data_IF_723353304732
#
_entry.id   IF_723353304732
#
_cell.length_a   1.000
_cell.length_b   1.000
_cell.length_c   1.000
_cell.angle_alpha   90.00
_cell.angle_beta   90.00
_cell.angle_gamma   90.00
#
_symmetry.space_group_name_H-M   'P 1'
#
loop_
_entity.id
_entity.type
_entity.pdbx_description
1 polymer ?
#
# COMPACT_ATOMS: atom_id res chain seq x y z
N UNK A 1 -8.63 -25.46 -1.33
CA UNK A 1 -8.61 -24.57 -1.89
C UNK A 1 -9.59 -23.47 -2.16
N UNK A 2 -10.85 -23.58 -1.04
CA UNK A 2 -11.97 -22.25 -0.57
C UNK A 2 -10.41 -21.23 0.38
N UNK A 3 -10.16 -21.56 0.99
CA UNK A 3 -9.31 -20.66 2.04
C UNK A 3 -7.72 -20.06 1.30
N UNK A 4 -7.71 -20.42 0.88
CA UNK A 4 -6.22 -20.14 -0.28
C UNK A 4 -7.41 -18.49 -1.03
N UNK A 5 -8.62 -19.16 -1.95
CA UNK A 5 -8.92 -17.94 -2.81
C UNK A 5 -9.53 -16.90 -1.69
N UNK A 6 -10.09 -16.92 -0.44
CA UNK A 6 -10.10 -15.83 0.55
C UNK A 6 -9.57 -15.17 1.03
N UNK A 7 -8.69 -15.53 1.07
CA UNK A 7 -7.08 -15.42 1.29
C UNK A 7 -6.53 -13.97 0.41
N UNK A 8 -6.30 -14.80 -0.84
CA UNK A 8 -5.95 -13.88 -2.45
C UNK A 8 -6.78 -12.49 -2.11
N UNK A 9 -8.10 -13.06 -2.46
CA UNK A 9 -9.32 -11.97 -2.27
C UNK A 9 -8.81 -10.79 -1.59
N UNK A 10 -8.76 -10.65 0.04
CA UNK A 10 -8.39 -10.20 1.34
C UNK A 10 -7.32 -9.16 0.46
N UNK A 11 -6.47 -10.19 0.49
CA UNK A 11 -5.16 -9.41 0.15
C UNK A 11 -5.23 -8.52 -1.13
N UNK A 12 -6.14 -8.69 -2.02
CA UNK A 12 -6.71 -8.14 -3.58
C UNK A 12 -7.67 -6.59 -2.90
N UNK A 13 -8.12 -7.20 -1.97
CA UNK A 13 -8.86 -5.88 -1.57
C UNK A 13 -8.12 -4.45 -1.17
N UNK A 14 -6.93 -4.85 0.09
CA UNK A 14 -6.06 -4.30 0.64
C UNK A 14 -5.28 -3.76 -0.61
N UNK A 15 -4.62 -4.62 -1.24
CA UNK A 15 -3.70 -3.83 -2.81
C UNK A 15 -4.40 -2.73 -3.41
N UNK A 16 -5.81 -2.82 -3.70
CA UNK A 16 -6.76 -1.87 -4.58
C UNK A 16 -6.72 -0.66 -3.79
N UNK A 17 -7.29 -1.32 -2.69
CA UNK A 17 -7.39 0.13 -1.96
C UNK A 17 -6.69 0.92 -1.50
N UNK A 18 -4.97 0.34 -1.28
CA UNK A 18 -3.96 1.10 -1.44
C UNK A 18 -3.48 1.78 -2.16
N UNK A 19 -3.85 1.09 -3.80
CA UNK A 19 -3.68 2.04 -5.00
C UNK A 19 -4.20 3.13 -5.30
N UNK A 20 -5.88 2.95 -4.36
CA UNK A 20 -6.28 3.91 -4.64
C UNK A 20 -6.58 5.06 -4.00
N UNK A 21 -5.96 4.94 -2.87
CA UNK A 21 -5.71 6.00 -1.71
C UNK A 21 -4.31 6.74 -2.09
N UNK A 22 -3.22 5.81 -2.64
CA UNK A 22 -1.95 6.41 -2.83
C UNK A 22 -2.40 7.15 -4.82
N UNK A 23 -2.95 7.00 -5.39
CA UNK A 23 -3.71 7.72 -6.54
C UNK A 23 -4.65 9.20 -6.31
N UNK A 24 -5.21 8.84 -5.47
CA UNK A 24 -6.27 9.78 -4.85
C UNK A 24 -5.69 10.94 -4.21
N UNK A 25 -4.50 10.57 -3.41
CA UNK A 25 -3.50 11.36 -2.47
C UNK A 25 -2.71 12.26 -3.54
N UNK A 26 -2.47 11.69 -4.20
CA UNK A 26 -1.35 12.22 -5.83
C UNK A 26 -2.03 12.97 -6.70
N UNK A 27 -3.37 12.65 -7.04
CA UNK A 27 -4.64 13.78 -7.55
C UNK A 27 -4.76 15.10 -6.92
N UNK A 28 -5.08 15.04 -5.67
CA UNK A 28 -4.98 16.13 -5.00
C UNK A 28 -3.97 16.73 -4.85
N UNK A 29 -3.03 16.35 -4.23
CA UNK A 29 -1.55 17.36 -3.41
C UNK A 29 -0.61 17.51 -4.97
N UNK A 30 -0.95 16.74 -6.11
CA UNK A 30 0.44 16.59 -6.93
C UNK A 30 1.48 16.06 -7.50
N UNK A 31 2.11 15.25 -5.79
CA UNK A 31 3.11 14.67 -6.09
C UNK A 31 2.35 12.94 -5.40
N UNK A 32 3.58 12.50 -5.93
CA UNK A 32 3.08 10.92 -5.11
C UNK A 32 3.35 10.55 -4.12
N UNK A 33 2.40 9.99 -3.10
CA UNK A 33 2.99 9.51 -1.80
C UNK A 33 4.13 8.67 -1.63
N UNK A 34 5.12 9.73 -0.84
CA UNK A 34 6.37 8.71 -0.15
C UNK A 34 6.23 8.14 0.99
N UNK A 35 7.16 7.35 1.74
CA UNK A 35 7.87 7.15 2.88
C UNK A 35 8.76 8.49 3.70
N UNK A 36 7.89 8.70 5.00
CA UNK A 36 8.87 9.36 5.21
C UNK A 36 8.77 11.19 4.69
N UNK A 37 7.63 11.69 4.23
CA UNK A 37 7.42 13.17 3.97
C UNK A 37 7.92 13.55 5.56
N UNK A 38 8.55 14.36 5.78
CA UNK A 38 8.44 15.00 7.02
C UNK A 38 6.71 16.27 6.78
N UNK A 39 6.41 16.08 8.06
CA UNK A 39 5.29 16.61 8.26
C UNK A 39 5.24 18.62 8.80
N UNK A 40 4.76 19.06 7.51
CA UNK A 40 5.23 20.89 8.03
C UNK A 40 4.43 20.71 9.49
N UNK A 41 3.41 20.03 9.97
CA UNK A 41 2.81 20.25 11.26
C UNK A 41 2.42 19.29 12.28
N UNK A 42 2.25 18.64 13.60
CA UNK A 42 2.17 17.82 14.39
C UNK A 42 0.54 17.25 13.65
N UNK A 43 -0.28 17.87 13.39
CA UNK A 43 -1.49 17.59 12.77
C UNK A 43 -1.26 16.71 11.42
N UNK A 44 -0.62 17.33 11.02
CA UNK A 44 -0.60 16.90 9.57
C UNK A 44 0.26 15.32 9.67
N UNK A 45 0.90 15.20 10.60
CA UNK A 45 1.96 13.97 11.13
C UNK A 45 1.00 13.03 11.55
N UNK A 46 0.22 13.29 12.33
CA UNK A 46 -1.18 12.17 13.21
C UNK A 46 -1.89 11.67 11.45
N UNK A 47 -2.31 12.58 10.99
CA UNK A 47 -3.29 11.99 9.49
C UNK A 47 -2.44 11.28 8.79
N UNK A 48 -1.21 11.67 8.29
CA UNK A 48 -0.96 11.13 7.13
C UNK A 48 -0.26 9.74 7.68
N UNK A 49 0.04 9.27 8.82
CA UNK A 49 0.14 8.13 9.55
C UNK A 49 -0.58 6.91 8.72
N UNK A 50 -2.01 6.88 9.28
CA UNK A 50 -3.02 6.11 8.99
C UNK A 50 -3.03 6.00 6.91
N UNK A 51 -2.94 7.08 6.46
CA UNK A 51 -3.05 7.22 5.12
C UNK A 51 -1.65 6.23 4.44
N UNK A 52 -0.50 6.81 4.72
CA UNK A 52 0.73 5.98 4.56
C UNK A 52 0.24 4.34 4.92
N UNK A 53 -0.17 4.04 6.10
CA UNK A 53 -0.37 2.75 6.50
C UNK A 53 -1.16 2.02 5.47
N UNK A 54 -2.24 3.02 5.26
CA UNK A 54 -3.12 2.01 3.83
C UNK A 54 -2.59 1.81 2.92
N UNK A 55 -1.67 3.10 2.56
CA UNK A 55 -1.05 3.44 1.15
C UNK A 55 0.38 2.76 0.66
N UNK A 56 0.65 1.79 2.19
CA UNK A 56 1.72 1.07 2.47
C UNK A 56 1.93 0.48 0.94
N UNK A 57 1.62 -0.49 0.79
CA UNK A 57 1.56 -1.61 -0.44
C UNK A 57 1.50 -1.13 -1.91
N UNK A 58 1.08 0.10 -2.10
CA UNK A 58 1.17 0.85 -3.53
C UNK A 58 2.16 1.35 -3.27
N UNK A 59 2.53 2.20 -2.46
CA UNK A 59 3.81 2.79 -2.35
C UNK A 59 5.25 2.11 -2.11
N UNK A 60 5.26 0.92 -1.75
CA UNK A 60 6.30 0.30 -1.63
C UNK A 60 6.32 -0.58 -3.25
N UNK A 61 5.13 -1.19 -3.87
CA UNK A 61 5.67 -1.78 -5.02
C UNK A 61 5.89 -0.72 -6.60
N UNK A 62 5.86 0.68 -6.07
CA UNK A 62 6.01 1.78 -6.91
C UNK A 62 7.39 1.50 -7.12
N UNK A 63 7.94 1.89 -5.64
CA UNK A 63 9.25 1.62 -5.47
C UNK A 63 10.22 0.34 -5.91
N UNK A 64 9.29 -0.53 -6.01
CA UNK A 64 10.45 -2.12 -6.04
C UNK A 64 10.21 -1.79 -7.93
N UNK A 65 9.25 -1.76 -8.83
CA UNK A 65 9.00 -1.64 -9.79
C UNK A 65 9.64 -0.61 -10.35
N UNK A 66 10.20 0.55 -9.48
CA UNK A 66 11.07 1.61 -9.91
C UNK A 66 12.59 0.75 -9.89
N UNK A 67 12.66 0.44 -8.82
CA UNK A 67 14.35 0.12 -8.30
C UNK A 67 14.48 -0.98 -9.65
N UNK A 68 13.17 -2.51 -10.05
CA UNK A 68 13.62 -2.96 -10.96
C UNK A 68 14.03 -2.73 -12.29
N UNK A 69 13.19 -1.47 -12.82
CA UNK A 69 12.92 -0.98 -14.47
C UNK A 69 14.06 0.45 -14.11
N UNK A 70 14.27 1.22 -13.70
CA UNK A 70 15.51 2.51 -13.97
C UNK A 70 16.87 2.01 -12.81
N UNK A 71 16.47 1.20 -11.87
CA UNK A 71 17.92 1.50 -10.85
C UNK A 71 18.56 -0.06 -11.46
N UNK A 72 18.18 -1.09 -12.11
CA UNK A 72 18.37 -2.47 -12.37
C UNK A 72 18.91 -3.11 -10.92
N UNK A 73 18.14 -2.88 -10.50
CA UNK A 73 18.16 -3.71 -8.72
C UNK A 73 17.86 -5.37 -9.41
N UNK A 74 18.57 -6.00 -8.48
CA UNK A 74 18.00 -7.24 -8.81
C UNK A 74 16.75 -7.65 -8.57
N UNK A 75 16.43 -8.65 -9.35
CA UNK A 75 14.83 -9.08 -9.70
C UNK A 75 14.60 -9.72 -7.84
N UNK A 76 15.25 -9.90 -7.43
CA UNK A 76 15.03 -10.66 -5.31
C UNK A 76 14.19 -9.63 -4.74
N UNK A 77 15.11 -8.06 -5.13
CA UNK A 77 14.38 -7.22 -4.45
C UNK A 77 12.78 -6.61 -5.08
N UNK A 78 12.45 -7.59 -5.90
CA UNK A 78 11.66 -6.79 -6.45
C UNK A 78 10.43 -8.44 -6.04
N UNK A 79 10.74 -9.09 -5.91
CA UNK A 79 9.98 -10.45 -5.28
C UNK A 79 9.88 -10.36 -3.48
N UNK A 80 10.79 -9.90 -2.75
CA UNK A 80 10.59 -9.45 -1.91
C UNK A 80 9.70 -8.41 -1.37
N UNK A 81 10.14 -7.70 -2.24
CA UNK A 81 8.94 -6.17 -2.03
C UNK A 81 7.62 -6.47 -2.19
N UNK A 82 7.16 -7.39 -3.27
CA UNK A 82 6.12 -8.72 -3.32
C UNK A 82 5.26 -9.00 -2.64
N UNK A 83 6.46 -9.77 -1.64
CA UNK A 83 5.93 -10.57 -0.85
C UNK A 83 5.07 -9.71 0.27
N UNK A 84 6.30 -8.91 0.52
CA UNK A 84 5.91 -7.75 1.96
C UNK A 84 4.91 -7.44 1.22
N UNK A 85 4.28 -6.74 0.20
CA UNK A 85 3.49 -5.84 -0.35
C UNK A 85 1.94 -6.78 0.10
N UNK A 86 2.08 -7.81 -0.46
CA UNK A 86 1.25 -8.88 -0.50
C UNK A 86 0.82 -9.37 0.84
N UNK A 87 1.23 -9.71 2.19
CA UNK A 87 1.30 -9.84 3.33
C UNK A 87 0.95 -8.63 4.01
N UNK A 88 1.17 -7.31 3.78
CA UNK A 88 0.59 -6.09 4.19
C UNK A 88 -0.81 -5.51 3.79
N UNK A 89 -1.27 -6.28 2.18
CA UNK A 89 -2.33 -6.19 1.70
C UNK A 89 -3.27 -6.50 2.18
N UNK A 90 -2.75 -8.14 2.36
CA UNK A 90 -3.88 -8.99 3.55
C UNK A 90 -4.09 -8.03 4.93
N UNK A 91 -3.80 -7.85 5.80
CA UNK A 91 -4.17 -7.05 6.60
C UNK A 91 -4.71 -6.17 6.72
N UNK A 92 -4.20 -5.20 5.64
CA UNK A 92 -5.53 -4.43 4.99
C UNK A 92 -6.71 -4.46 4.49
N UNK A 93 -6.65 -5.39 3.94
CA UNK A 93 -8.41 -5.91 3.21
C UNK A 93 -9.02 -6.42 4.42
N UNK A 94 -8.47 -7.21 5.54
CA UNK A 94 -8.77 -7.97 6.13
C UNK A 94 -9.94 -6.56 7.09
N UNK A 95 -8.93 -5.43 7.73
CA UNK A 95 -9.80 -4.41 8.52
C UNK A 95 -10.78 -3.61 7.80
N UNK A 96 -10.00 -3.62 6.55
CA UNK A 96 -11.17 -3.26 5.19
C UNK A 96 -12.32 -3.57 5.41
N UNK A 97 -12.19 -5.00 4.81
CA UNK A 97 -13.53 -5.70 4.79
C UNK A 97 -14.80 -6.02 6.19
N UNK A 98 -14.04 -6.34 7.07
CA UNK A 98 -14.50 -6.27 8.68
C UNK A 98 -15.08 -4.99 8.85
N UNK A 99 -14.46 -3.77 8.73
CA UNK A 99 -15.53 -2.46 8.81
C UNK A 99 -16.40 -2.23 7.79
N UNK A 100 -15.97 -2.50 6.14
CA UNK A 100 -17.59 -2.90 5.82
C UNK A 100 -18.23 -3.53 5.88
N UNK A 101 -18.45 -4.71 6.34
CA UNK A 101 -19.36 -5.99 6.71
C UNK A 101 -19.95 -5.64 7.86
N UNK A 102 -19.63 -4.62 8.98
CA UNK A 102 -20.22 -4.48 10.10
C UNK A 102 -20.31 -2.78 10.63
N UNK A 103 -20.23 -2.24 9.80
CA UNK A 103 -20.88 -0.70 9.24
C UNK A 103 -22.39 -0.92 8.46
#
# INVERSE_FOLDING_TARGET
>A
MQSLAIYLYVAAVGFVAAGLLASFVQLVSGEPMRFGMEPESILASIGAVPLRVLAGPAILMRNAWRGLRIQARPKTWFGVSAAIAALWSLFSGAVLLDLLLHL
#
